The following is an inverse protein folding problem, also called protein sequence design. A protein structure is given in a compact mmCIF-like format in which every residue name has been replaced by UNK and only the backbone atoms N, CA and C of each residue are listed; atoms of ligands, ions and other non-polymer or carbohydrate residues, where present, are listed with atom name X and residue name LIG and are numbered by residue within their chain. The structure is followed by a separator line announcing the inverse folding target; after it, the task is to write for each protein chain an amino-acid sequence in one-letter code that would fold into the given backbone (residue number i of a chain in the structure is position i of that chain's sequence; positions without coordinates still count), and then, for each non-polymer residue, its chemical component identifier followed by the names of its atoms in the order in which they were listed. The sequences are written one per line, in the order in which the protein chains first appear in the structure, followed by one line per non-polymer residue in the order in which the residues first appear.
data_IF_963433928687
#
_entry.id   IF_963433928687
#
_cell.length_a   1.000
_cell.length_b   1.000
_cell.length_c   1.000
_cell.angle_alpha   90.00
_cell.angle_beta   90.00
_cell.angle_gamma   90.00
#
_symmetry.space_group_name_H-M   'P 1'
#
loop_
_entity.id
_entity.type
_entity.pdbx_description
1 polymer ?
#
# COMPACT_ATOMS: atom_id res chain seq x y z
N UNK A 1 -4.47 -31.56 -27.59
CA UNK A 1 -5.02 -31.56 -26.97
C UNK A 1 -6.22 -30.56 -27.23
N UNK A 2 -7.54 -31.40 -26.74
CA UNK A 2 -8.72 -30.85 -27.00
C UNK A 2 -9.27 -31.30 -25.44
N UNK A 3 -10.26 -30.68 -25.15
CA UNK A 3 -10.97 -30.52 -23.27
C UNK A 3 -10.17 -30.03 -22.62
N UNK A 4 -9.17 -29.39 -22.30
CA UNK A 4 -8.55 -28.93 -21.02
C UNK A 4 -9.43 -27.40 -20.70
N UNK A 5 -9.91 -27.03 -19.65
CA UNK A 5 -10.22 -25.80 -19.30
C UNK A 5 -8.91 -25.03 -18.97
N UNK A 6 -8.81 -23.77 -18.89
CA UNK A 6 -7.42 -23.15 -18.18
C UNK A 6 -7.99 -21.99 -16.84
N UNK A 7 -7.21 -22.06 -15.91
CA UNK A 7 -7.32 -20.65 -14.98
C UNK A 7 -5.92 -19.79 -15.72
N UNK A 8 -6.60 -18.53 -16.06
CA UNK A 8 -5.60 -17.55 -16.22
C UNK A 8 -5.67 -16.50 -15.31
N UNK A 9 -4.52 -16.18 -14.20
CA UNK A 9 -4.26 -15.24 -13.36
C UNK A 9 -3.57 -13.93 -13.90
N UNK A 10 -4.16 -12.80 -13.79
CA UNK A 10 -3.21 -11.55 -14.22
C UNK A 10 -4.30 -9.98 -13.85
N UNK A 11 -3.85 -8.78 -14.03
CA UNK A 11 -4.88 -7.55 -13.55
C UNK A 11 -5.57 -7.42 -14.87
N UNK A 12 -5.28 -7.84 -16.19
CA UNK A 12 -5.86 -7.77 -17.62
C UNK A 12 -6.14 -8.82 -18.10
N UNK A 13 -6.48 -9.82 -17.53
CA UNK A 13 -6.82 -11.25 -18.25
C UNK A 13 -8.24 -11.24 -18.41
N UNK A 14 -9.53 -10.29 -17.75
CA UNK A 14 -10.51 -10.36 -18.00
C UNK A 14 -10.70 -9.78 -19.17
N UNK A 15 -10.27 -8.87 -19.30
CA UNK A 15 -9.90 -7.46 -20.09
C UNK A 15 -9.33 -7.21 -21.38
N UNK A 16 -8.27 -7.98 -21.86
CA UNK A 16 -7.36 -7.76 -22.55
C UNK A 16 -6.82 -9.35 -23.33
N UNK A 17 -6.83 -10.16 -22.46
CA UNK A 17 -6.01 -11.52 -22.44
C UNK A 17 -7.36 -12.45 -22.90
N UNK A 18 -8.06 -12.55 -22.28
CA UNK A 18 -9.02 -13.18 -22.26
C UNK A 18 -10.77 -12.37 -22.57
N UNK A 19 -11.12 -11.32 -23.42
CA UNK A 19 -12.23 -10.96 -22.94
C UNK A 19 -13.39 -11.56 -23.12
N UNK A 20 -13.51 -12.52 -23.84
CA UNK A 20 -14.44 -13.67 -24.65
C UNK A 20 -14.91 -14.82 -23.23
N UNK A 21 -14.20 -14.89 -22.42
CA UNK A 21 -13.89 -15.67 -21.32
C UNK A 21 -15.23 -15.66 -20.75
N UNK A 22 -15.97 -17.40 -20.68
CA UNK A 22 -17.56 -17.44 -19.63
C UNK A 22 -17.41 -16.90 -18.77
N UNK A 23 -16.21 -16.83 -17.68
CA UNK A 23 -16.11 -16.82 -16.23
C UNK A 23 -15.20 -16.06 -16.35
N UNK A 24 -15.65 -14.63 -15.72
CA UNK A 24 -14.35 -13.37 -15.30
C UNK A 24 -14.14 -12.98 -13.56
N UNK A 25 -13.42 -13.15 -12.85
CA UNK A 25 -13.19 -13.44 -11.37
C UNK A 25 -12.31 -12.26 -11.18
N UNK A 26 -12.61 -11.10 -10.05
CA UNK A 26 -11.96 -10.61 -9.43
C UNK A 26 -11.83 -10.89 -8.18
N UNK A 27 -10.55 -11.27 -7.65
CA UNK A 27 -10.75 -11.42 -5.78
C UNK A 27 -10.13 -10.36 -5.34
N UNK A 28 -10.30 -9.48 -4.45
CA UNK A 28 -10.20 -8.39 -4.26
C UNK A 28 -10.66 -8.29 -2.54
N UNK A 29 -9.15 -7.45 -2.34
CA UNK A 29 -9.38 -7.67 -0.43
C UNK A 29 -8.81 -6.24 0.12
N UNK A 30 -9.31 -6.07 0.81
CA UNK A 30 -8.85 -4.81 2.12
C UNK A 30 -7.28 -4.85 1.82
N UNK A 31 -6.36 -3.64 1.64
CA UNK A 31 -5.22 -2.84 1.51
C UNK A 31 -4.32 -3.78 2.89
N UNK A 32 -4.79 -3.62 3.79
CA UNK A 32 -4.26 -4.26 5.36
C UNK A 32 -3.61 -6.03 5.22
N UNK A 33 -5.29 -6.19 4.95
CA UNK A 33 -4.97 -7.83 4.24
C UNK A 33 -4.12 -8.04 3.41
N UNK A 34 -3.78 -7.19 2.86
CA UNK A 34 -2.92 -7.53 1.46
C UNK A 34 -1.68 -7.80 2.12
N UNK A 35 -1.24 -6.14 2.59
CA UNK A 35 0.12 -6.38 3.34
C UNK A 35 0.17 -7.48 4.19
N UNK A 36 -0.29 -7.31 4.82
CA UNK A 36 -0.33 -8.50 6.48
C UNK A 36 -0.14 -10.19 5.49
N UNK A 37 -0.73 -10.41 4.22
CA UNK A 37 -0.75 -11.73 3.83
C UNK A 37 0.83 -11.72 2.68
N UNK A 38 0.75 -10.65 2.73
CA UNK A 38 2.18 -10.61 1.77
C UNK A 38 3.73 -10.54 2.68
N UNK A 39 3.41 -10.06 3.48
CA UNK A 39 4.41 -9.53 4.60
C UNK A 39 4.59 -11.11 5.73
N UNK A 40 3.60 -11.94 5.39
CA UNK A 40 3.77 -13.41 5.64
C UNK A 40 4.51 -14.60 4.64
N UNK A 41 4.11 -13.97 3.98
CA UNK A 41 4.79 -14.97 2.17
C UNK A 41 5.79 -14.67 2.41
N UNK A 42 6.34 -13.20 2.84
CA UNK A 42 7.86 -12.98 3.05
C UNK A 42 8.99 -12.53 3.90
N UNK A 43 7.87 -14.00 4.91
CA UNK A 43 8.25 -13.95 6.26
C UNK A 43 9.51 -12.61 6.87
N UNK A 44 8.63 -11.46 6.37
CA UNK A 44 9.03 -9.82 7.08
C UNK A 44 8.26 -9.64 8.26
N UNK A 45 9.36 -9.63 9.54
CA UNK A 45 9.10 -9.37 10.79
C UNK A 45 9.31 -8.12 11.20
N UNK A 46 10.30 -7.71 10.51
CA UNK A 46 11.01 -6.72 11.37
C UNK A 46 9.76 -5.11 10.45
N UNK A 47 9.74 -4.12 10.87
CA UNK A 47 8.89 -3.02 10.69
C UNK A 47 9.45 -2.27 9.06
N UNK A 48 11.10 -2.21 8.96
CA UNK A 48 11.47 -2.16 7.16
C UNK A 48 10.80 -2.65 6.80
N UNK A 49 11.18 -4.07 6.85
CA UNK A 49 10.24 -4.87 5.70
C UNK A 49 9.36 -5.15 5.55
N UNK A 50 8.40 -4.80 6.12
CA UNK A 50 6.47 -4.11 6.46
C UNK A 50 6.41 -3.27 5.50
N UNK A 51 7.11 -2.12 5.97
CA UNK A 51 7.25 -1.07 5.55
C UNK A 51 7.30 -1.16 4.04
N UNK A 52 8.33 -1.54 3.31
CA UNK A 52 8.64 -2.40 2.65
C UNK A 52 7.36 -3.33 1.29
N UNK A 53 6.69 -3.96 1.75
CA UNK A 53 5.58 -4.67 1.45
C UNK A 53 4.77 -3.23 1.44
N UNK A 54 4.27 -2.69 2.16
CA UNK A 54 3.40 -2.13 1.81
C UNK A 54 3.75 -0.97 0.41
N UNK A 55 4.88 -0.36 0.60
CA UNK A 55 5.11 0.72 -0.61
C UNK A 55 5.05 -0.10 -2.26
N UNK A 56 5.29 -1.36 -1.71
CA UNK A 56 5.38 -2.40 -2.99
C UNK A 56 4.47 -2.37 -3.33
N UNK A 57 3.06 -2.75 -2.33
CA UNK A 57 1.82 -3.14 -3.06
C UNK A 57 1.05 -1.99 -3.37
N UNK A 58 1.59 -0.73 -2.42
CA UNK A 58 0.77 0.41 -3.00
C UNK A 58 0.98 1.30 -4.68
N UNK A 59 2.44 1.17 -4.45
CA UNK A 59 3.11 1.35 -5.76
C UNK A 59 2.24 0.23 -7.22
N UNK A 60 1.79 -1.15 -7.17
CA UNK A 60 1.39 -1.50 -8.10
C UNK A 60 0.02 -1.49 -7.63
N UNK A 61 -0.77 -1.15 -6.95
CA UNK A 61 -1.78 -0.87 -7.08
C UNK A 61 -2.41 0.18 -8.07
N UNK A 62 -1.35 1.69 -7.84
CA UNK A 62 -1.91 3.04 -8.38
C UNK A 62 -0.84 2.45 -9.73
N UNK A 63 -0.21 1.27 -10.41
CA UNK A 63 0.88 1.06 -11.41
C UNK A 63 -0.92 0.17 -11.70
N UNK A 64 -1.33 -0.76 -11.77
CA UNK A 64 -2.63 -1.41 -12.25
C UNK A 64 -4.32 -0.80 -11.96
N UNK A 65 -3.99 0.69 -11.70
CA UNK A 65 -5.87 0.81 -11.04
C UNK A 65 -6.90 0.67 -12.32
N UNK A 66 -6.30 1.60 -13.46
CA UNK A 66 -6.91 2.12 -14.66
C UNK A 66 -7.85 -0.19 -15.18
N UNK A 67 -6.69 -0.25 -14.93
CA UNK A 67 -6.63 -2.20 -15.35
C UNK A 67 -7.90 -2.97 -15.00
N UNK A 68 -7.82 -2.59 -13.65
CA UNK A 68 -8.95 -3.13 -12.18
C UNK A 68 -10.09 -2.48 -12.61
N UNK A 69 -9.88 -1.00 -12.34
CA UNK A 69 -11.47 -0.84 -13.01
C UNK A 69 -12.18 -1.47 -14.42
N UNK A 70 -11.70 -1.25 -15.26
CA UNK A 70 -12.05 -1.54 -16.58
C UNK A 70 -12.44 -3.11 -16.39
N UNK A 71 -11.93 -3.94 -15.62
CA UNK A 71 -11.82 -5.65 -14.85
C UNK A 71 -13.26 -5.42 -14.26
N UNK A 72 -13.64 -4.66 -13.28
CA UNK A 72 -14.26 -4.59 -12.57
C UNK A 72 -15.96 -4.13 -13.19
N UNK A 73 -15.53 -3.69 -14.27
CA UNK A 73 -17.08 -3.80 -14.98
C UNK A 73 -17.59 -4.90 -15.91
N UNK A 74 -16.95 -5.79 -15.79
CA UNK A 74 -17.00 -6.94 -16.50
C UNK A 74 -16.90 -8.62 -15.81
N UNK A 75 -16.46 -8.48 -14.65
CA UNK A 75 -15.80 -9.11 -13.82
C UNK A 75 -17.00 -9.19 -12.61
N UNK A 76 -16.94 -10.87 -11.78
CA UNK A 76 -17.58 -11.30 -10.63
C UNK A 76 -16.77 -11.06 -9.43
N UNK A 77 -16.86 -9.72 -8.79
CA UNK A 77 -16.14 -9.20 -7.60
C UNK A 77 -16.65 -10.63 -6.29
N UNK A 78 -15.05 -11.00 -5.91
CA UNK A 78 -15.12 -12.10 -4.84
C UNK A 78 -14.29 -10.87 -4.17
N UNK A 79 -15.22 -10.20 -3.11
CA UNK A 79 -14.46 -10.07 -1.46
C UNK A 79 -13.68 -11.60 -0.90
N UNK A 80 -12.48 -11.25 -0.49
CA UNK A 80 -11.61 -11.91 0.20
C UNK A 80 -10.73 -11.82 1.36
N UNK A 81 -11.51 -10.61 1.87
CA UNK A 81 -11.00 -9.84 3.20
C UNK A 81 -11.16 -10.76 4.44
N UNK A 82 -12.06 -11.34 4.79
CA UNK A 82 -11.82 -12.12 5.93
C UNK A 82 -12.42 -13.51 5.46
N UNK A 83 -12.09 -13.87 4.39
CA UNK A 83 -12.27 -14.95 3.92
C UNK A 83 -10.83 -16.54 4.19
N UNK A 84 -10.65 -17.37 4.50
CA UNK A 84 -9.56 -18.46 4.61
C UNK A 84 -9.61 -18.84 2.78
N UNK A 85 -8.32 -19.64 2.67
CA UNK A 85 -8.59 -20.10 1.31
C UNK A 85 -9.57 -21.27 0.76
N UNK A 86 -9.85 -22.02 1.93
CA UNK A 86 -10.63 -23.04 1.65
C UNK A 86 -12.26 -22.14 1.27
N UNK A 87 -12.82 -21.18 2.09
CA UNK A 87 -13.23 -20.46 1.98
C UNK A 87 -13.60 -19.44 0.32
N UNK A 88 -12.65 -18.77 0.54
CA UNK A 88 -12.07 -18.29 -1.45
C UNK A 88 -12.90 -19.24 -2.68
N UNK A 89 -12.03 -20.39 -2.25
CA UNK A 89 -12.06 -21.63 -3.42
C UNK A 89 -13.70 -22.17 -3.18
N UNK A 90 -14.71 -22.47 -2.21
CA UNK A 90 -15.42 -22.51 -2.44
C UNK A 90 -16.81 -21.56 -2.69
N UNK A 91 -15.80 -20.22 -2.69
CA UNK A 91 -16.92 -19.27 -3.29
C UNK A 91 -16.60 -19.02 -4.85
N UNK A 92 -15.45 -19.24 -5.56
CA UNK A 92 -15.03 -19.50 -6.70
C UNK A 92 -15.90 -20.98 -7.45
N UNK A 93 -15.69 -22.26 -6.47
CA UNK A 93 -16.73 -23.17 -7.42
C UNK A 93 -18.28 -22.84 -7.01
N UNK A 94 -18.69 -22.25 -6.09
CA UNK A 94 -20.17 -21.39 -6.58
C UNK A 94 -20.26 -20.76 -7.95
N UNK A 95 -19.50 -19.99 -8.02
CA UNK A 95 -19.99 -19.03 -9.05
C UNK A 95 -19.73 -19.86 -10.13
N UNK A 96 -19.27 -20.70 -10.63
CA UNK A 96 -18.72 -22.18 -11.66
C UNK A 96 -19.77 -22.99 -11.73
N UNK A 97 -20.46 -23.30 -10.42
CA UNK A 97 -21.46 -24.64 -10.69
C UNK A 97 -23.09 -24.28 -10.25
N UNK A 98 -22.96 -22.54 -9.85
CA UNK A 98 -24.33 -22.08 -10.04
C UNK A 98 -25.54 -23.65 -8.69
N UNK A 99 -25.97 -22.56 -7.90
CA UNK A 99 -26.92 -23.42 -7.20
C UNK A 99 -27.58 -24.53 -6.75
N UNK A 100 -26.24 -25.92 -7.08
CA UNK A 100 -26.11 -27.07 -6.43
C UNK A 100 -26.33 -26.73 -4.78
N UNK A 101 -26.52 -27.28 -3.71
CA UNK A 101 -26.66 -27.21 -2.51
C UNK A 101 -25.39 -28.30 -2.37
N UNK A 102 -24.62 -27.41 -1.92
CA UNK A 102 -23.06 -27.53 -1.28
C UNK A 102 -23.84 -28.41 0.36
N UNK A 103 -24.21 -29.49 0.72
CA UNK A 103 -24.66 -29.72 1.88
C UNK A 103 -22.93 -28.96 2.85
N UNK A 104 -23.23 -28.21 3.58
CA UNK A 104 -22.56 -27.54 4.71
C UNK A 104 -22.43 -29.05 5.76
N UNK A 105 -21.72 -29.75 5.69
CA UNK A 105 -21.52 -30.77 6.37
C UNK A 105 -20.25 -31.89 5.97
N UNK A 106 -18.99 -31.43 6.05
CA UNK A 106 -17.87 -32.03 6.14
C UNK A 106 -17.57 -31.20 7.18
N UNK A 107 -17.52 -31.68 8.23
CA UNK A 107 -16.71 -31.81 9.70
C UNK A 107 -15.29 -31.97 8.43
N UNK A 108 -13.91 -31.16 9.08
CA UNK A 108 -12.78 -31.31 8.65
C UNK A 108 -13.00 -31.19 10.33
N UNK A 109 -12.14 -32.77 10.33
CA UNK A 109 -12.08 -32.59 11.92
C UNK A 109 -10.62 -32.07 12.45
N UNK A 110 -11.73 -31.20 13.81
CA UNK A 110 -10.64 -30.26 14.13
C UNK A 110 -9.25 -31.16 15.00
N UNK A 111 -8.91 -32.54 14.40
CA UNK A 111 -7.88 -32.93 15.37
C UNK A 111 -6.44 -32.94 14.97
N UNK A 112 -5.86 -32.38 13.72
CA UNK A 112 -4.93 -32.64 12.53
C UNK A 112 -3.97 -31.14 12.66
N UNK A 113 -4.70 -30.08 13.63
CA UNK A 113 -3.53 -28.99 13.36
C UNK A 113 -3.04 -29.01 15.04
N UNK A 114 -2.38 -29.89 14.89
CA UNK A 114 -1.04 -29.87 15.61
C UNK A 114 0.58 -29.73 14.99
N UNK A 115 0.85 -28.64 14.95
CA UNK A 115 2.44 -28.25 14.66
C UNK A 115 2.37 -27.27 13.93
N UNK A 116 2.03 -26.24 13.60
CA UNK A 116 3.24 -25.26 13.68
C UNK A 116 3.97 -24.16 14.78
N UNK A 117 5.14 -24.79 15.65
CA UNK A 117 5.41 -24.23 16.81
C UNK A 117 6.54 -23.09 15.97
N UNK A 118 6.39 -21.79 16.90
CA UNK A 118 7.52 -21.23 16.80
C UNK A 118 7.45 -20.24 15.77
N UNK A 119 6.91 -19.29 15.26
CA UNK A 119 6.94 -18.51 14.14
C UNK A 119 6.15 -17.10 15.25
N UNK A 120 6.84 -16.03 14.70
CA UNK A 120 5.97 -14.83 15.77
C UNK A 120 5.39 -14.27 14.84
N UNK A 121 4.35 -14.23 15.84
CA UNK A 121 2.59 -13.32 15.36
C UNK A 121 3.24 -12.05 14.15
N UNK A 122 2.87 -11.83 13.48
CA UNK A 122 2.55 -10.67 12.81
C UNK A 122 1.80 -10.14 12.81
N UNK A 123 1.19 -8.76 13.71
CA UNK A 123 -0.36 -8.32 13.91
C UNK A 123 -0.99 -8.13 12.45
N UNK A 124 -1.83 -7.99 12.77
CA UNK A 124 -2.16 -7.30 10.96
C UNK A 124 -2.75 -5.92 11.48
N UNK A 125 -1.93 -4.83 11.09
CA UNK A 125 -1.32 -3.78 10.97
C UNK A 125 -3.02 -2.71 10.41
N UNK A 126 -3.46 -1.77 11.06
CA UNK A 126 -4.09 -1.02 10.10
C UNK A 126 -3.50 0.16 9.11
N UNK A 127 -4.21 0.17 8.16
CA UNK A 127 -3.35 1.77 7.04
C UNK A 127 -2.30 2.42 8.06
N UNK A 128 -3.20 3.35 8.87
CA UNK A 128 -2.73 4.01 9.91
C UNK A 128 -1.47 3.86 10.80
N UNK A 129 -1.29 1.99 11.52
CA UNK A 129 -0.59 1.76 11.54
C UNK A 129 0.47 1.33 10.71
N UNK A 130 0.24 1.56 9.36
CA UNK A 130 1.19 1.51 8.31
C UNK A 130 2.25 2.10 7.92
N UNK A 131 1.40 3.56 7.68
CA UNK A 131 1.77 4.73 7.93
C UNK A 131 2.89 5.57 8.75
N UNK A 132 2.48 5.37 10.30
CA UNK A 132 3.31 5.63 10.74
C UNK A 132 4.45 5.15 10.60
N UNK A 133 4.90 3.81 10.07
CA UNK A 133 6.36 2.93 9.57
C UNK A 133 7.10 3.98 9.11
N UNK A 134 7.18 5.54 8.93
CA UNK A 134 8.24 6.20 8.51
C UNK A 134 9.36 5.38 6.81
N UNK A 135 8.16 5.29 6.48
CA UNK A 135 9.28 4.63 5.10
C UNK A 135 9.43 5.54 3.78
N UNK A 136 10.12 5.99 4.13
CA UNK A 136 10.75 7.41 3.11
C UNK A 136 10.75 6.84 2.02
N UNK A 137 10.65 5.47 0.90
CA UNK A 137 10.37 5.14 -0.56
C UNK A 137 9.36 5.35 -0.56
N UNK A 138 7.94 5.26 0.65
CA UNK A 138 6.90 6.00 -0.30
C UNK A 138 6.53 6.83 -1.14
N UNK A 139 7.34 8.00 -0.13
CA UNK A 139 7.62 9.56 -0.20
C UNK A 139 7.34 10.22 -1.75
N UNK A 140 7.93 9.74 -2.73
CA UNK A 140 8.03 10.41 -3.98
C UNK A 140 7.68 9.44 -4.79
N UNK A 141 6.86 8.83 -4.74
CA UNK A 141 6.61 7.65 -5.81
C UNK A 141 4.43 7.92 -5.81
N UNK A 142 4.08 7.74 -4.51
CA UNK A 142 2.78 7.50 -4.15
C UNK A 142 1.82 8.91 -4.10
N UNK A 143 2.41 9.87 -3.92
CA UNK A 143 1.56 11.14 -3.65
C UNK A 143 1.10 11.60 -4.58
N UNK A 144 0.68 11.37 -5.59
CA UNK A 144 0.10 11.72 -6.81
C UNK A 144 -1.24 10.99 -7.33
N UNK A 145 -0.85 9.48 -6.99
CA UNK A 145 -2.21 8.42 -7.98
C UNK A 145 -2.31 7.76 -7.28
N UNK A 146 -2.00 7.01 -5.86
CA UNK A 146 -2.38 6.46 -4.87
C UNK A 146 -3.74 7.07 -3.99
N UNK A 147 -3.38 8.51 -3.87
CA UNK A 147 -4.39 9.25 -3.06
C UNK A 147 -5.38 9.46 -3.17
N UNK A 148 -6.09 9.80 -4.47
CA UNK A 148 -7.01 9.87 -5.16
C UNK A 148 -7.86 8.65 -5.01
N UNK A 149 -7.17 7.29 -5.63
CA UNK A 149 -7.65 5.87 -5.96
C UNK A 149 -8.05 5.00 -5.31
N UNK A 150 -6.90 5.27 -4.00
CA UNK A 150 -6.97 3.93 -3.02
C UNK A 150 -7.75 4.47 -1.85
N UNK A 151 -7.69 5.63 -1.16
CA UNK A 151 -8.32 5.80 -0.03
C UNK A 151 -9.56 6.68 -0.64
N UNK A 152 -10.89 5.89 -0.28
CA UNK A 152 -11.71 6.46 -0.45
C UNK A 152 -12.58 7.40 0.22
N UNK A 153 -12.31 7.14 1.50
CA UNK A 153 -13.11 8.25 2.66
C UNK A 153 -11.94 9.31 2.90
N UNK A 154 -12.67 10.28 2.80
CA UNK A 154 -12.35 11.62 3.00
C UNK A 154 -11.67 12.13 4.18
N UNK A 155 -11.84 11.43 5.13
CA UNK A 155 -11.16 12.09 6.44
C UNK A 155 -10.13 11.16 6.92
N UNK A 156 -9.80 9.69 5.92
CA UNK A 156 -9.02 9.09 6.47
C UNK A 156 -7.82 9.73 5.39
N UNK A 157 -8.40 10.07 4.13
CA UNK A 157 -7.27 10.73 3.35
C UNK A 157 -6.64 12.54 4.01
N UNK A 158 -7.26 13.11 4.70
CA UNK A 158 -6.96 13.83 5.27
C UNK A 158 -5.60 13.66 6.52
N UNK A 159 -6.02 12.57 6.99
CA UNK A 159 -5.21 11.81 8.24
C UNK A 159 -3.83 11.43 7.65
N UNK A 160 -4.07 10.51 6.37
CA UNK A 160 -3.01 10.35 6.18
C UNK A 160 -2.03 11.54 5.15
N UNK A 161 -2.75 12.53 4.83
CA UNK A 161 -1.95 13.86 3.76
C UNK A 161 -1.34 14.73 5.10
N UNK A 162 -1.83 14.13 6.45
CA UNK A 162 -1.16 15.13 7.50
C UNK A 162 0.14 14.72 8.10
N UNK A 163 0.19 13.09 7.97
CA UNK A 163 1.07 12.07 8.31
C UNK A 163 2.30 12.12 7.37
N UNK A 164 2.19 12.67 6.20
CA UNK A 164 2.65 12.52 5.07
C UNK A 164 3.75 13.67 4.96
N UNK A 165 2.82 14.77 5.47
CA UNK A 165 3.56 16.11 5.92
C UNK A 165 4.26 16.30 7.01
N UNK A 166 3.89 15.63 7.54
CA UNK A 166 4.45 15.76 8.94
C UNK A 166 6.12 15.22 8.79
N UNK A 167 5.82 14.06 8.07
CA UNK A 167 7.28 13.07 8.04
C UNK A 167 8.21 13.91 6.74
N UNK A 168 7.78 14.17 6.15
CA UNK A 168 8.67 15.26 5.12
C UNK A 168 8.98 16.69 5.81
N UNK A 169 8.42 17.41 6.63
CA UNK A 169 8.97 18.83 7.92
C UNK A 169 9.82 18.22 8.53
N UNK A 170 9.86 16.29 9.20
CA UNK A 170 11.21 15.87 9.88
C UNK A 170 12.13 15.94 9.00
N UNK A 171 11.85 15.44 7.99
CA UNK A 171 13.27 14.92 7.00
C UNK A 171 13.90 16.31 6.99
N UNK A 172 13.06 17.66 6.41
CA UNK A 172 13.63 18.64 6.11
C UNK A 172 14.36 19.23 7.47
N UNK A 173 14.31 18.74 8.71
CA UNK A 173 14.86 19.26 9.97
C UNK A 173 15.47 18.01 9.94
N UNK A 174 15.95 17.04 9.80
CA UNK A 174 17.09 16.12 10.17
C UNK A 174 18.61 16.27 8.93
N UNK A 175 17.96 17.10 8.02
CA UNK A 175 18.78 17.54 6.89
C UNK A 175 19.41 18.75 7.43
N UNK A 176 18.70 19.62 7.86
CA UNK A 176 19.38 20.70 8.74
C UNK A 176 20.39 20.48 9.38
N UNK A 177 19.62 19.53 10.85
CA UNK A 177 20.88 19.08 11.97
C UNK A 177 21.89 18.28 10.77
N UNK A 178 21.96 17.51 10.18
CA UNK A 178 23.01 17.26 9.64
C UNK A 178 24.04 17.99 8.82
N UNK A 179 23.46 18.99 8.14
CA UNK A 179 24.17 19.83 7.79
C UNK A 179 24.51 20.97 9.07
N UNK A 180 24.08 21.50 10.31
CA UNK A 180 24.56 22.06 11.36
C UNK A 180 25.71 20.94 12.24
N UNK A 181 25.46 20.07 12.50
CA UNK A 181 26.01 19.62 13.67
C UNK A 181 27.00 18.37 12.84
N UNK A 182 27.07 17.59 11.75
CA UNK A 182 27.61 16.69 11.24
C UNK A 182 28.54 16.91 10.05
N UNK A 183 28.32 17.63 9.32
CA UNK A 183 28.98 18.55 8.17
C UNK A 183 29.93 19.60 8.91
N UNK A 184 31.72 18.94 8.21
CA UNK A 184 32.66 20.08 9.06
C UNK A 184 32.61 21.49 8.13
N UNK A 185 32.55 22.24 9.19
CA UNK A 185 32.23 23.83 8.94
C UNK A 185 33.51 24.69 8.37
N UNK A 186 34.84 23.80 8.98
CA UNK A 186 35.89 24.44 8.22
C UNK A 186 37.20 23.38 8.33
N UNK A 187 38.09 23.94 7.85
CA UNK A 187 39.15 23.32 6.84
C UNK A 187 40.41 22.70 7.78
N UNK A 188 39.91 22.67 9.36
CA UNK A 188 41.32 22.69 10.24
C UNK A 188 42.29 21.50 10.51
N UNK A 189 41.24 20.33 10.00
CA UNK A 189 42.18 19.32 10.47
C UNK A 189 42.15 18.09 9.09
N UNK A 190 41.28 18.19 8.40
CA UNK A 190 41.12 17.56 7.55
C UNK A 190 40.86 17.80 5.89
N UNK A 191 41.08 18.80 4.69
CA UNK A 191 41.32 18.87 3.74
C UNK A 191 40.55 18.31 3.03
N UNK A 192 40.82 17.04 2.76
CA UNK A 192 40.29 15.56 2.05
C UNK A 192 38.51 15.69 1.98
N UNK A 193 38.63 15.28 3.29
CA UNK A 193 37.12 15.45 3.90
C UNK A 193 36.00 16.34 4.33
N UNK A 194 36.76 17.55 4.47
CA UNK A 194 36.13 18.89 4.15
C UNK A 194 35.53 19.08 2.73
N UNK A 195 36.16 18.47 2.10
CA UNK A 195 35.93 18.36 0.20
C UNK A 195 35.08 17.83 -0.19
N UNK A 196 35.10 16.02 -0.01
CA UNK A 196 34.31 15.07 0.01
C UNK A 196 32.69 15.34 0.59
N UNK A 197 32.63 16.14 1.66
CA UNK A 197 31.50 16.68 2.43
C UNK A 197 30.84 17.89 1.93
N UNK A 198 31.76 18.81 1.16
CA UNK A 198 31.14 19.74 0.73
C UNK A 198 30.24 19.34 -0.87
N UNK A 199 30.80 18.58 -1.60
CA UNK A 199 30.53 17.73 -2.48
C UNK A 199 29.36 16.63 -2.28
N UNK A 200 29.30 15.94 -1.11
CA UNK A 200 28.03 15.35 -0.58
C UNK A 200 26.86 16.25 -0.47
N UNK A 201 27.03 17.07 0.26
CA UNK A 201 26.42 18.59 0.94
C UNK A 201 25.84 19.05 -0.46
N UNK A 202 26.31 19.44 -1.51
CA UNK A 202 26.03 19.84 -3.05
C UNK A 202 24.78 19.39 -3.71
N UNK A 203 25.48 17.55 -4.05
CA UNK A 203 25.02 16.99 -4.72
C UNK A 203 24.23 15.77 -4.60
N UNK A 204 23.91 15.45 -2.84
CA UNK A 204 23.02 14.90 -2.35
C UNK A 204 22.44 15.76 -1.30
N UNK A 205 22.40 15.90 -0.15
CA UNK A 205 21.80 16.73 1.12
C UNK A 205 20.92 17.61 0.85
N UNK A 206 21.50 18.73 -0.42
CA UNK A 206 20.68 19.92 -1.12
C UNK A 206 19.78 19.62 -2.01
N UNK A 207 19.78 18.40 -2.47
CA UNK A 207 18.88 17.98 -3.63
C UNK A 207 17.51 17.40 -2.64
N UNK A 208 18.02 16.15 -2.15
CA UNK A 208 17.20 15.72 -1.06
C UNK A 208 16.34 16.96 -0.04
N UNK A 209 16.92 17.54 0.69
CA UNK A 209 16.58 18.40 1.37
C UNK A 209 15.42 19.38 0.76
N UNK A 210 15.85 19.79 -0.73
CA UNK A 210 15.14 20.84 -1.36
C UNK A 210 13.97 19.59 -2.12
N UNK A 211 14.02 18.72 -2.24
CA UNK A 211 12.42 17.72 -3.04
C UNK A 211 11.93 17.84 -1.51
N UNK A 212 12.02 17.01 -0.13
CA UNK A 212 11.65 17.41 0.95
C UNK A 212 11.21 18.32 1.54
N UNK A 213 11.67 19.77 1.26
CA UNK A 213 10.65 20.91 1.45
C UNK A 213 9.42 21.03 0.54
N UNK A 214 10.23 20.63 -1.55
CA UNK A 214 8.72 20.79 -2.16
C UNK A 214 7.89 20.27 -1.79
N UNK A 215 7.71 18.59 -1.40
CA UNK A 215 7.01 18.08 -0.99
C UNK A 215 6.01 18.11 0.25
N UNK A 216 6.66 18.59 1.29
CA UNK A 216 5.75 19.33 2.42
C UNK A 216 5.05 19.98 2.11
N UNK A 217 5.54 21.34 1.54
CA UNK A 217 4.73 22.41 0.60
C UNK A 217 3.61 22.10 -0.09
N UNK A 218 3.77 21.19 -1.23
CA UNK A 218 2.68 20.62 -1.94
C UNK A 218 1.30 19.78 -1.17
N UNK A 219 2.07 18.79 0.09
CA UNK A 219 1.16 18.58 0.64
C UNK A 219 0.58 19.27 1.96
N UNK A 220 0.73 20.59 2.18
CA UNK A 220 0.16 21.59 2.81
C UNK A 220 -0.93 22.20 2.04
N UNK A 221 -0.45 21.99 0.75
CA UNK A 221 -1.89 22.70 0.01
C UNK A 221 -2.71 22.11 -0.03
N UNK A 222 -2.71 20.22 -0.14
CA UNK A 222 -3.53 19.44 0.10
C UNK A 222 -3.87 19.19 1.31
N UNK A 223 -3.28 18.64 2.27
CA UNK A 223 -4.37 19.07 2.88
C UNK A 223 -5.76 20.25 3.75
N UNK A 224 -4.77 21.54 3.10
CA UNK A 224 -5.77 22.75 3.10
C UNK A 224 -6.85 22.91 2.72
N UNK A 225 -6.57 22.18 1.22
CA UNK A 225 -8.30 21.73 0.65
C UNK A 225 -8.55 20.69 0.88
N UNK A 226 -8.40 19.52 1.56
CA UNK A 226 -9.67 18.50 1.86
C UNK A 226 -9.95 19.06 3.21
N UNK A 227 -9.62 20.06 4.16
CA UNK A 227 -9.81 20.51 5.08
C UNK A 227 -11.26 21.23 5.00
N UNK A 228 -11.23 21.97 3.98
CA UNK A 228 -12.17 22.69 3.11
C UNK A 228 -13.19 21.64 2.46
N UNK A 229 -12.80 21.00 1.89
CA UNK A 229 -14.11 20.08 1.27
C UNK A 229 -14.66 18.77 2.84
N UNK A 230 -14.27 19.06 4.46
CA UNK A 230 -14.63 17.68 5.04
C UNK A 230 -15.79 19.22 5.67
N UNK A 231 -15.48 20.24 5.58
CA UNK A 231 -16.02 21.53 6.39
C UNK A 231 -16.93 21.73 5.48
N UNK A 232 -17.40 22.00 4.01
CA UNK A 232 -18.33 21.97 3.12
C UNK A 232 -19.46 20.41 3.27
N UNK A 233 -19.12 19.22 3.23
CA UNK A 233 -19.65 18.38 3.29
C UNK A 233 -20.65 18.29 4.80
N UNK A 234 -19.90 18.78 6.15
CA UNK A 234 -20.42 19.19 7.25
C UNK A 234 -21.59 19.85 7.02
N UNK A 235 -21.53 21.20 6.74
CA UNK A 235 -22.08 22.04 6.64
C UNK A 235 -23.58 21.74 5.49
N UNK A 236 -23.48 20.89 4.72
CA UNK A 236 -24.46 20.56 3.77
C UNK A 236 -25.50 18.85 4.82
N UNK A 237 -24.83 18.46 5.88
CA UNK A 237 -25.20 17.29 6.57
C UNK A 237 -26.06 18.27 7.50
N UNK A 238 -25.61 19.27 7.88
CA UNK A 238 -26.71 20.02 9.24
C UNK A 238 -27.45 20.71 8.52
N UNK A 239 -28.16 20.84 7.31
CA UNK A 239 -29.19 21.90 6.46
C UNK A 239 -30.47 20.20 5.97
#
# INVERSE_FOLDING_TARGET
MKNRGYVVVGHDATTKILPSTRVKLILEADFETRVYRRAKQLNAKEFEAIGKVFSDLLKRDVDFFDLVLEAKKVAIIINTSDLSIEQVVARIYHVFYGSGEIKANSQVDSSDLQEESSIPQVKKLTVQELIVLKNWELANYIVDKAYTQLITKLEERHEFMKYLKELYELQVTEYEKIEREVLPKSHSDNKKLFKDAQIWRKDILTKSKNAAKFQASHLATKVLGLELEIDQQEQEREK
#
